data_IF_756933277573
#
_entry.id   IF_756933277573
#
_cell.length_a   1.000
_cell.length_b   1.000
_cell.length_c   1.000
_cell.angle_alpha   90.00
_cell.angle_beta   90.00
_cell.angle_gamma   90.00
#
_symmetry.space_group_name_H-M   'P 1'
#
loop_
_entity.id
_entity.type
_entity.pdbx_description
1 polymer ?
#
# COMPACT_ATOMS: atom_id res chain seq x y z
N UNK A 1 -32.71 -1.82 -0.20
CA UNK A 1 -31.39 -2.23 0.88
C UNK A 1 -30.22 -1.66 -0.04
N UNK A 2 -30.07 -0.53 0.27
CA UNK A 2 -28.81 -0.12 -0.59
C UNK A 2 -27.51 -0.34 0.83
N UNK A 3 -26.56 -1.36 -0.13
CA UNK A 3 -24.95 -1.80 0.61
C UNK A 3 -24.06 -1.06 -0.17
N UNK A 4 -23.04 -0.62 -0.21
CA UNK A 4 -21.45 -0.41 -0.35
C UNK A 4 -20.90 0.27 0.39
N UNK A 5 -20.55 0.17 1.18
CA UNK A 5 -19.27 -0.09 2.00
C UNK A 5 -18.78 -1.34 1.88
N UNK A 6 -17.27 -1.26 1.17
CA UNK A 6 -16.45 -2.72 0.62
C UNK A 6 -16.45 -2.93 1.80
N UNK A 7 -16.50 -4.55 1.97
CA UNK A 7 -16.48 -5.75 3.28
C UNK A 7 -14.88 -5.59 3.30
N UNK A 8 -14.54 -5.56 4.48
CA UNK A 8 -13.34 -5.45 4.93
C UNK A 8 -12.63 -6.46 4.18
N UNK A 9 -11.33 -6.79 3.74
CA UNK A 9 -10.74 -7.50 2.94
C UNK A 9 -9.63 -8.18 4.52
N UNK A 10 -9.97 -9.10 4.84
CA UNK A 10 -8.93 -9.60 6.28
C UNK A 10 -7.59 -10.05 5.18
N UNK A 11 -6.40 -9.42 5.74
CA UNK A 11 -4.81 -9.65 5.67
C UNK A 11 -4.36 -10.72 6.67
N UNK A 12 -4.74 -10.65 7.66
CA UNK A 12 -3.78 -11.66 8.81
C UNK A 12 -4.99 -11.41 9.73
N UNK A 13 -4.92 -12.79 11.20
CA UNK A 13 -5.39 -12.17 12.05
C UNK A 13 -5.29 -10.86 12.67
N UNK A 14 -6.73 -10.24 12.74
CA UNK A 14 -6.46 -8.82 13.10
C UNK A 14 -6.18 -7.76 12.30
N UNK A 15 -5.88 -7.81 11.00
CA UNK A 15 -5.15 -6.96 9.96
C UNK A 15 -6.23 -7.08 9.25
N UNK A 16 -6.92 -6.26 8.44
CA UNK A 16 -7.82 -6.06 7.76
C UNK A 16 -8.03 -4.57 7.09
N UNK A 17 -8.10 -4.51 5.78
CA UNK A 17 -8.43 -2.97 5.12
C UNK A 17 -9.73 -3.48 4.66
N UNK A 18 -10.49 -2.02 4.97
CA UNK A 18 -11.51 -1.61 4.50
C UNK A 18 -11.03 -0.83 3.24
N UNK A 19 -11.29 -1.19 1.58
CA UNK A 19 -11.67 -0.17 0.26
C UNK A 19 -12.66 1.27 0.57
N UNK A 20 -12.03 1.89 -0.37
CA UNK A 20 -12.96 3.44 -0.04
C UNK A 20 -13.81 3.44 -1.41
N UNK A 21 -15.19 4.20 -0.87
CA UNK A 21 -15.55 3.99 -1.70
C UNK A 21 -15.53 4.37 -3.31
N UNK A 22 -16.07 3.06 -4.32
CA UNK A 22 -15.36 3.00 -5.19
C UNK A 22 -14.53 2.55 -5.78
N UNK A 23 -13.29 1.81 -4.99
CA UNK A 23 -12.61 0.46 -4.53
C UNK A 23 -12.72 -0.47 -4.85
N UNK A 24 -12.46 -1.34 -5.64
CA UNK A 24 -12.83 -2.97 -6.11
C UNK A 24 -12.05 -3.61 -5.57
N UNK A 25 -11.55 -4.58 -5.30
CA UNK A 25 -10.28 -5.50 -5.15
C UNK A 25 -10.40 -5.89 -6.78
N UNK A 26 -8.46 -6.02 -6.91
CA UNK A 26 -8.38 -6.96 -7.98
C UNK A 26 -7.85 -8.47 -7.61
N UNK A 27 -6.99 -8.61 -7.84
CA UNK A 27 -6.07 -9.81 -7.29
C UNK A 27 -6.02 -9.98 -5.71
N UNK A 28 -6.01 -11.27 -5.30
CA UNK A 28 -5.85 -11.03 -3.49
C UNK A 28 -5.32 -12.42 -3.50
N UNK A 29 -4.70 -12.88 -2.43
CA UNK A 29 -4.04 -14.08 -1.89
C UNK A 29 -3.64 -14.64 -0.66
N UNK A 30 -3.59 -15.48 0.16
CA UNK A 30 -2.87 -15.40 1.86
C UNK A 30 -1.91 -14.11 2.11
N UNK A 31 -2.05 -13.44 2.64
CA UNK A 31 -1.68 -12.05 3.01
C UNK A 31 -1.56 -11.15 2.35
N UNK A 32 -2.10 -10.95 0.58
CA UNK A 32 -1.95 -9.85 0.02
C UNK A 32 -3.65 -9.32 -0.51
N UNK A 33 -3.90 -8.48 -0.91
CA UNK A 33 -4.76 -7.45 -1.31
C UNK A 33 -3.97 -6.58 -2.78
N UNK A 34 -4.72 -6.24 -3.90
CA UNK A 34 -4.43 -4.86 -4.84
C UNK A 34 -5.71 -4.50 -5.13
N UNK A 35 -6.09 -3.52 -4.81
CA UNK A 35 -7.21 -2.56 -4.86
C UNK A 35 -6.82 -1.59 -5.84
N UNK A 36 -8.04 -1.63 -6.91
CA UNK A 36 -8.04 -0.48 -7.45
C UNK A 36 -9.36 1.06 -7.56
N UNK A 37 -9.14 1.83 -8.25
CA UNK A 37 -10.08 2.59 -8.45
C UNK A 37 -11.07 2.49 -9.38
N UNK A 38 -12.59 2.98 -9.73
CA UNK A 38 -13.28 2.23 -10.79
C UNK A 38 -12.78 2.72 -11.88
N UNK A 39 -11.49 3.24 -12.48
CA UNK A 39 -11.25 3.99 -13.39
C UNK A 39 -9.74 3.40 -13.81
N UNK A 40 -9.24 2.18 -12.69
CA UNK A 40 -7.64 1.72 -12.96
C UNK A 40 -6.51 2.81 -13.06
N UNK A 41 -7.05 4.30 -12.45
CA UNK A 41 -5.92 5.15 -12.68
C UNK A 41 -4.52 5.43 -10.80
N UNK A 42 -5.67 4.94 -10.11
CA UNK A 42 -4.83 4.57 -8.81
C UNK A 42 -5.30 3.12 -8.31
N UNK A 43 -4.17 2.40 -7.92
CA UNK A 43 -3.73 1.26 -7.54
C UNK A 43 -3.11 1.32 -5.82
N UNK A 44 -3.61 0.08 -5.37
CA UNK A 44 -2.83 -0.10 -3.58
C UNK A 44 -2.90 -1.66 -3.42
N UNK A 45 -1.44 -2.06 -3.56
CA UNK A 45 -1.56 -3.43 -3.39
C UNK A 45 -0.62 -3.12 -1.65
N UNK A 46 -1.87 -4.37 -1.00
CA UNK A 46 -1.00 -4.44 1.05
C UNK A 46 -0.76 -5.79 0.60
N UNK A 47 0.61 -5.96 1.51
CA UNK A 47 0.82 -6.99 2.03
C UNK A 47 1.43 -7.20 3.15
N UNK A 48 0.91 -8.49 3.80
CA UNK A 48 1.25 -8.70 5.21
C UNK A 48 2.12 -9.82 5.60
N UNK A 49 2.81 -9.52 6.12
CA UNK A 49 4.05 -10.08 6.21
C UNK A 49 5.19 -10.17 7.61
N UNK A 50 5.65 -11.65 7.80
CA UNK A 50 7.17 -11.00 8.85
C UNK A 50 8.05 -9.97 8.88
N UNK A 51 8.48 -9.32 9.89
CA UNK A 51 9.69 -8.30 9.26
C UNK A 51 10.85 -9.30 9.61
N UNK A 52 12.01 -8.80 9.46
CA UNK A 52 13.02 -9.07 9.75
C UNK A 52 13.68 -8.41 10.64
N UNK A 53 13.25 -7.10 11.06
CA UNK A 53 13.55 -6.06 12.09
C UNK A 53 12.75 -5.39 12.75
N UNK A 54 13.03 -4.72 13.73
CA UNK A 54 11.99 -3.63 14.00
C UNK A 54 12.30 -2.27 13.97
N UNK A 55 13.50 -1.73 13.17
CA UNK A 55 13.54 -1.05 12.90
C UNK A 55 12.58 -0.47 11.33
N UNK A 56 11.24 0.94 11.24
CA UNK A 56 10.62 0.71 10.20
C UNK A 56 11.40 1.16 8.94
N UNK A 57 12.55 2.30 9.03
CA UNK A 57 13.25 2.41 7.61
C UNK A 57 13.84 1.82 7.06
N UNK A 58 14.59 0.70 7.93
CA UNK A 58 15.25 -0.67 7.18
C UNK A 58 14.26 -1.64 6.69
N UNK A 59 13.08 -1.94 7.38
CA UNK A 59 12.44 -3.05 7.07
C UNK A 59 12.39 -2.47 5.41
N UNK A 60 11.09 -1.01 5.47
CA UNK A 60 10.76 -0.27 4.66
C UNK A 60 11.53 -0.40 2.58
N UNK A 61 13.06 -0.38 3.56
CA UNK A 61 14.16 -0.15 2.22
C UNK A 61 14.29 -1.90 1.90
N UNK A 62 14.28 -2.14 2.77
CA UNK A 62 14.80 -3.50 2.43
C UNK A 62 13.48 -4.59 1.53
N UNK A 63 12.31 -4.10 1.68
CA UNK A 63 11.07 -4.24 1.12
C UNK A 63 11.01 -3.82 -0.59
N UNK A 64 11.72 -2.37 -0.42
CA UNK A 64 11.94 -1.58 -1.73
C UNK A 64 13.04 -2.45 -2.70
N UNK A 65 14.11 -2.69 -1.88
CA UNK A 65 15.30 -3.48 -2.83
C UNK A 65 15.11 -4.79 -3.25
N UNK A 66 13.43 -5.12 -2.78
CA UNK A 66 13.11 -6.81 -3.33
C UNK A 66 11.72 -6.02 -4.38
N UNK A 67 11.71 -5.32 -4.58
CA UNK A 67 10.06 -4.86 -5.11
C UNK A 67 9.39 -5.61 -5.89
N UNK A 68 10.40 -6.22 -7.14
CA UNK A 68 9.81 -7.56 -8.00
C UNK A 68 9.55 -8.65 -7.32
N UNK A 69 9.89 -8.82 -6.58
CA UNK A 69 9.91 -10.33 -5.12
C UNK A 69 8.35 -10.01 -4.64
N UNK A 70 8.17 -8.83 -3.71
CA UNK A 70 7.28 -8.59 -2.71
C UNK A 70 6.01 -8.18 -3.63
N UNK A 71 5.72 -7.60 -4.24
CA UNK A 71 5.09 -6.64 -5.17
C UNK A 71 4.56 -7.46 -6.37
N UNK A 72 3.34 -7.28 -6.57
CA UNK A 72 2.34 -7.58 -7.68
C UNK A 72 2.55 -6.47 -8.78
N UNK A 73 2.66 -5.21 -8.37
CA UNK A 73 2.12 -3.54 -9.57
C UNK A 73 2.72 -3.68 -10.53
N UNK A 74 4.33 -4.25 -10.67
CA UNK A 74 4.74 -4.29 -12.31
C UNK A 74 5.31 -2.69 -12.37
N UNK A 75 5.79 -2.02 -11.28
CA UNK A 75 6.13 -0.81 -11.46
C UNK A 75 7.97 -0.77 -12.04
N UNK A 76 8.31 -0.10 -12.82
CA UNK A 76 9.67 0.16 -13.16
C UNK A 76 10.03 0.96 -13.02
N UNK A 77 11.66 1.40 -13.69
CA UNK A 77 12.16 2.34 -13.27
C UNK A 77 11.88 3.44 -12.22
N UNK A 78 11.56 3.11 -10.63
CA UNK A 78 11.31 3.51 -9.75
C UNK A 78 12.65 4.37 -8.88
N UNK A 79 11.63 5.43 -8.53
CA UNK A 79 12.94 6.61 -7.94
C UNK A 79 11.90 7.35 -6.78
N UNK A 80 12.94 6.77 -5.91
CA UNK A 80 13.00 7.27 -4.54
C UNK A 80 12.65 9.28 -4.52
N UNK A 81 11.72 10.04 -4.00
CA UNK A 81 11.91 11.47 -4.34
C UNK A 81 12.28 12.02 -2.84
N UNK A 82 13.03 11.33 -1.77
CA UNK A 82 13.49 12.09 -0.70
C UNK A 82 13.75 11.02 0.25
N UNK A 83 14.30 11.06 1.76
CA UNK A 83 14.06 10.41 2.87
C UNK A 83 12.85 9.44 3.36
N UNK A 84 12.69 8.26 3.47
CA UNK A 84 11.53 7.54 4.90
C UNK A 84 11.19 8.90 5.40
N UNK A 85 9.81 9.19 5.65
CA UNK A 85 8.96 9.66 7.12
C UNK A 85 8.96 8.33 7.95
N UNK A 86 9.26 9.21 9.05
CA UNK A 86 8.42 8.36 10.28
C UNK A 86 7.38 8.46 10.79
N UNK A 87 6.35 7.85 11.33
CA UNK A 87 5.63 8.11 12.14
C UNK A 87 5.33 7.02 13.82
N UNK A 88 5.30 7.29 15.22
CA UNK A 88 4.60 6.37 15.84
C UNK A 88 2.88 6.08 15.58
N UNK A 89 2.61 5.09 16.22
CA UNK A 89 0.86 4.95 15.62
C UNK A 89 0.45 4.62 16.69
N UNK A 90 -0.66 4.67 17.03
CA UNK A 90 -1.65 4.81 18.10
C UNK A 90 -2.95 3.51 17.82
N UNK A 91 -2.08 2.58 17.35
CA UNK A 91 -2.99 0.67 16.83
C UNK A 91 -2.10 -0.31 17.63
N UNK A 92 -3.28 -0.91 17.21
CA UNK A 92 -3.70 -2.29 18.19
C UNK A 92 -2.89 -3.03 17.26
N UNK A 93 -2.83 -2.71 16.29
CA UNK A 93 -2.36 -3.94 15.05
C UNK A 93 -0.58 -3.60 14.77
N UNK A 94 0.15 -2.04 14.48
CA UNK A 94 1.20 -1.80 14.57
C UNK A 94 1.06 -0.31 15.37
N UNK A 95 2.89 -0.15 15.29
CA UNK A 95 2.97 0.82 16.51
C UNK A 95 4.26 2.25 15.70
N UNK A 96 4.59 1.75 14.66
CA UNK A 96 5.45 2.56 13.72
C UNK A 96 4.92 2.37 12.05
N UNK A 97 4.79 3.58 11.35
CA UNK A 97 4.86 3.89 10.32
C UNK A 97 6.28 4.48 9.37
N UNK A 98 6.58 3.84 8.44
CA UNK A 98 7.70 4.76 7.61
C UNK A 98 7.04 4.52 6.40
N UNK A 99 7.14 5.79 5.19
CA UNK A 99 6.41 6.59 4.52
C UNK A 99 7.72 7.33 3.10
N UNK A 100 7.86 6.45 2.00
CA UNK A 100 8.40 7.53 0.96
C UNK A 100 8.26 7.26 -0.56
N UNK A 101 7.86 8.88 -0.79
CA UNK A 101 7.13 9.01 -1.76
C UNK A 101 7.88 9.01 -3.40
N UNK A 102 7.45 8.21 -4.48
CA UNK A 102 8.42 7.42 -5.37
C UNK A 102 7.52 8.14 -7.00
N UNK A 103 8.73 7.86 -7.71
CA UNK A 103 7.80 8.20 -9.39
C UNK A 103 8.41 7.02 -9.99
N UNK A 104 7.50 6.48 -10.57
CA UNK A 104 8.04 5.37 -11.48
C UNK A 104 7.45 4.87 -12.62
N UNK A 105 7.45 3.48 -13.65
CA UNK A 105 6.61 3.78 -14.40
C UNK A 105 5.61 2.12 -14.56
N UNK A 106 3.98 2.72 -14.14
CA UNK A 106 3.51 1.82 -14.05
C UNK A 106 2.99 1.09 -15.76
N UNK A 107 1.95 0.08 -15.62
CA UNK A 107 1.30 -0.46 -17.10
C UNK A 107 0.06 -0.28 -17.23
N UNK A 108 -0.25 0.24 -18.76
CA UNK A 108 -1.36 0.69 -19.50
C UNK A 108 -1.51 0.16 -20.78
N UNK A 109 -2.74 -0.40 -21.08
CA UNK A 109 -3.01 -0.80 -22.74
C UNK A 109 -2.80 0.00 -23.94
N UNK A 110 -1.71 0.79 -23.21
CA UNK A 110 -1.06 1.86 -24.42
C UNK A 110 0.34 1.89 -23.89
N UNK A 111 1.03 1.11 -22.76
CA UNK A 111 2.35 1.41 -23.15
C UNK A 111 2.51 1.97 -21.09
N UNK A 112 4.02 1.83 -20.88
CA UNK A 112 4.10 2.63 -19.82
C UNK A 112 3.71 3.51 -19.14
N UNK A 113 2.99 3.60 -18.43
CA UNK A 113 2.40 5.18 -17.91
C UNK A 113 3.35 5.88 -17.00
N UNK A 114 3.46 6.90 -16.80
CA UNK A 114 4.28 7.89 -15.77
C UNK A 114 3.24 7.44 -14.38
N UNK A 115 3.52 7.46 -13.27
CA UNK A 115 2.69 7.26 -12.05
C UNK A 115 3.56 8.02 -10.95
N UNK A 116 3.34 8.55 -9.86
CA UNK A 116 3.59 8.64 -8.49
C UNK A 116 2.77 7.86 -7.42
N UNK A 117 3.84 7.94 -6.56
CA UNK A 117 2.83 6.56 -5.67
C UNK A 117 4.11 7.13 -4.22
N UNK A 118 3.51 6.03 -3.35
CA UNK A 118 4.03 5.68 -1.64
C UNK A 118 4.41 4.54 -1.29
N UNK A 119 5.95 4.35 -1.28
CA UNK A 119 5.29 3.38 -0.19
C UNK A 119 5.61 3.33 1.41
N UNK A 120 4.45 2.43 1.89
CA UNK A 120 4.71 2.57 3.20
C UNK A 120 5.11 1.35 3.57
N UNK A 121 5.22 1.27 5.40
CA UNK A 121 5.56 0.14 5.81
C UNK A 121 5.10 0.26 6.77
N UNK A 122 3.99 -0.26 7.81
CA UNK A 122 3.33 -0.19 8.74
C UNK A 122 4.22 -1.41 9.90
N UNK A 123 4.36 -0.85 11.00
CA UNK A 123 5.05 -2.78 11.38
C UNK A 123 4.62 -2.55 13.30
N UNK A 124 4.31 -3.60 13.35
CA UNK A 124 4.53 -4.09 14.77
C UNK A 124 5.63 -4.46 15.58
N UNK A 125 6.03 -3.55 15.87
CA UNK A 125 7.42 -3.87 17.04
C UNK A 125 7.43 -5.08 17.94
N UNK A 126 6.50 -5.51 18.41
CA UNK A 126 6.01 -6.46 19.16
C UNK A 126 6.41 -7.96 18.92
N UNK A 127 5.34 -7.90 17.72
CA UNK A 127 5.59 -9.40 17.20
C UNK A 127 6.51 -9.76 15.84
N UNK A 128 6.78 -8.43 15.22
CA UNK A 128 7.38 -7.86 14.02
C UNK A 128 6.69 -8.58 13.09
N UNK A 129 5.37 -8.17 13.21
CA UNK A 129 4.33 -8.17 11.71
C UNK A 129 4.20 -6.83 11.26
N UNK A 130 4.47 -6.78 9.66
CA UNK A 130 4.79 -5.83 9.26
C UNK A 130 3.87 -5.78 7.82
N UNK A 131 3.57 -4.52 7.35
CA UNK A 131 2.21 -4.45 6.25
C UNK A 131 3.11 -3.19 5.21
N UNK A 132 3.74 -4.02 4.34
CA UNK A 132 3.99 -3.46 2.89
C UNK A 132 3.33 -2.92 2.29
N UNK A 133 3.03 -1.28 1.68
CA UNK A 133 1.60 -1.04 0.83
C UNK A 133 2.82 -0.17 0.00
N UNK A 134 2.16 -0.17 -1.33
CA UNK A 134 2.40 0.35 -2.47
C UNK A 134 1.31 1.42 -3.24
N UNK A 135 1.45 2.61 -2.51
CA UNK A 135 0.34 3.22 -3.56
C UNK A 135 0.76 4.06 -4.66
N UNK A 136 -0.52 4.05 -6.17
CA UNK A 136 0.90 4.15 -6.96
C UNK A 136 -0.88 4.97 -8.02
N UNK A 137 -0.46 5.96 -8.32
CA UNK A 137 -1.63 6.83 -9.67
C UNK A 137 -0.98 7.14 -10.69
N UNK A 138 -1.89 7.58 -11.61
CA UNK A 138 -1.43 7.83 -12.61
C UNK A 138 -2.08 10.01 -12.88
N UNK A 139 -1.82 10.47 -14.18
CA UNK A 139 -2.37 11.80 -14.04
C UNK A 139 -4.24 12.12 -13.97
N UNK A 140 -4.75 11.25 -14.76
CA UNK A 140 -5.89 10.88 -15.13
C UNK A 140 -6.63 10.42 -13.70
N UNK A 141 -5.74 10.48 -12.21
CA UNK A 141 -6.33 9.98 -10.76
C UNK A 141 -6.99 11.00 -10.33
N UNK A 142 -8.28 10.77 -9.59
CA UNK A 142 -9.41 11.96 -9.66
C UNK A 142 -8.19 12.28 -8.06
N UNK A 143 -8.64 14.12 -7.93
CA UNK A 143 -7.50 14.58 -6.74
C UNK A 143 -8.19 14.21 -5.27
N UNK A 144 -8.54 13.13 -5.14
CA UNK A 144 -9.21 12.81 -3.80
C UNK A 144 -8.50 11.25 -3.39
N UNK A 145 -7.80 10.46 -4.43
CA UNK A 145 -7.25 9.32 -4.31
C UNK A 145 -6.17 9.25 -3.12
N UNK A 146 -5.37 10.24 -3.21
CA UNK A 146 -4.71 10.46 -2.03
C UNK A 146 -5.02 9.92 -0.80
N UNK A 147 -6.30 10.57 -0.30
CA UNK A 147 -6.98 10.81 0.71
C UNK A 147 -7.67 9.59 1.24
N UNK A 148 -8.05 8.77 -0.10
CA UNK A 148 -8.70 7.70 -0.04
C UNK A 148 -7.89 6.77 0.29
N UNK A 149 -6.51 6.56 -0.32
CA UNK A 149 -4.99 5.96 -0.04
C UNK A 149 -5.12 6.01 1.18
N UNK A 150 -4.73 7.06 2.22
CA UNK A 150 -4.63 7.15 3.40
C UNK A 150 -6.10 6.43 4.70
N UNK A 151 -7.33 6.77 4.12
CA UNK A 151 -8.26 6.20 4.71
C UNK A 151 -7.81 4.73 4.65
N UNK A 152 -7.70 4.03 3.51
CA UNK A 152 -7.36 2.77 3.29
C UNK A 152 -6.76 2.24 4.26
N UNK A 153 -5.22 3.03 4.49
CA UNK A 153 -4.12 2.33 5.44
C UNK A 153 -4.94 2.50 7.04
N UNK A 154 -5.45 3.64 7.04
CA UNK A 154 -5.85 3.88 8.20
C UNK A 154 -6.83 2.78 9.18
N UNK A 155 -7.74 2.03 8.15
CA UNK A 155 -8.61 1.12 8.30
C UNK A 155 -8.11 -0.26 9.04
N UNK A 156 -6.52 -0.15 8.82
CA UNK A 156 -5.36 -1.74 9.81
C UNK A 156 -5.43 -1.43 10.45
N UNK A 157 -5.42 -0.52 11.43
CA UNK A 157 -4.63 0.09 12.28
C UNK A 157 -6.12 -0.22 14.04
#
# INVERSE_FOLDING_TARGET
>A
MTLTVGDAVELAPGVSVTPAPGWTVGEQGPGWVTLHNGFATAEMEIKVKPANGTDPVAVLQDDISQLSNVSTTGLTNVRDLGAPETEQLQSRNFHTEATIDYSADGTSRMGPTPVIGSFTELLNTANRQSAFIVFAQNEDAPGNVDGEGTAMIESML
#
